data_IF_552626590052
#
_entry.id   IF_552626590052
#
_cell.length_a   1.000
_cell.length_b   1.000
_cell.length_c   1.000
_cell.angle_alpha   90.00
_cell.angle_beta   90.00
_cell.angle_gamma   90.00
#
_symmetry.space_group_name_H-M   'P 1'
#
loop_
_entity.id
_entity.type
_entity.pdbx_description
1 polymer ?
#
# COMPACT_ATOMS: atom_id res chain seq x y z
N UNK A 1 36.72 48.65 54.70
CA UNK A 1 36.50 49.16 53.12
C UNK A 1 34.96 47.74 53.41
N UNK A 2 33.77 48.69 53.12
CA UNK A 2 32.73 48.59 52.72
C UNK A 2 31.79 48.01 53.32
N UNK A 3 30.57 48.36 54.29
CA UNK A 3 28.91 48.89 53.97
C UNK A 3 28.60 47.75 53.28
N UNK A 4 27.12 47.52 54.06
CA UNK A 4 26.06 47.61 53.70
C UNK A 4 25.45 47.42 52.00
N UNK A 5 23.81 46.71 52.19
CA UNK A 5 22.78 46.95 53.06
C UNK A 5 21.72 45.55 52.61
N UNK A 6 20.62 45.57 52.85
CA UNK A 6 19.44 44.80 52.62
C UNK A 6 18.79 45.45 51.68
N UNK A 7 18.25 44.61 50.81
CA UNK A 7 17.02 45.50 49.76
C UNK A 7 16.57 43.86 49.22
N UNK A 8 15.56 43.94 50.02
CA UNK A 8 13.94 43.15 49.26
C UNK A 8 13.39 43.87 48.20
N UNK A 9 13.16 43.31 47.29
CA UNK A 9 12.26 43.76 46.16
C UNK A 9 11.30 42.49 45.33
N UNK A 10 10.52 42.62 45.87
CA UNK A 10 9.08 42.16 44.84
C UNK A 10 9.47 41.99 43.33
N UNK A 11 9.20 41.32 42.93
CA UNK A 11 9.27 41.26 40.98
C UNK A 11 7.84 40.59 41.25
N UNK A 12 6.94 41.09 40.98
CA UNK A 12 5.26 41.16 40.51
C UNK A 12 4.94 39.80 39.69
N UNK A 13 4.23 39.10 39.82
CA UNK A 13 3.49 37.72 38.78
C UNK A 13 3.26 39.28 37.47
N UNK A 14 4.01 38.03 36.49
CA UNK A 14 3.57 37.86 34.88
C UNK A 14 2.66 36.87 34.83
N UNK A 15 1.76 36.61 34.72
CA UNK A 15 0.70 35.46 34.31
C UNK A 15 1.51 34.81 32.76
N UNK A 16 2.36 34.40 32.25
CA UNK A 16 1.92 33.98 30.72
C UNK A 16 1.17 32.92 30.72
N UNK A 17 0.30 33.35 29.40
CA UNK A 17 -0.78 32.35 29.16
C UNK A 17 -0.38 30.95 28.01
N UNK A 18 -0.73 30.10 28.28
CA UNK A 18 -0.73 29.27 27.04
C UNK A 18 0.50 29.44 25.25
N UNK A 19 1.11 28.21 25.36
CA UNK A 19 1.09 27.78 24.25
C UNK A 19 2.31 27.05 23.68
N UNK A 20 2.17 25.53 24.40
CA UNK A 20 3.26 24.56 23.87
C UNK A 20 2.03 23.38 23.60
N UNK A 21 1.06 23.38 23.01
CA UNK A 21 0.63 22.12 22.74
C UNK A 21 1.59 21.69 21.46
N UNK A 22 2.54 20.45 21.78
CA UNK A 22 2.41 20.03 20.25
C UNK A 22 1.98 19.20 20.13
N UNK A 23 1.36 19.65 18.96
CA UNK A 23 0.83 18.88 18.03
C UNK A 23 1.73 18.24 17.02
N UNK A 24 1.96 17.29 18.03
CA UNK A 24 2.95 15.58 17.43
C UNK A 24 1.66 14.82 17.22
N UNK A 25 0.52 15.34 17.31
CA UNK A 25 -0.84 13.89 16.69
C UNK A 25 -0.69 14.06 14.92
N UNK A 26 -0.19 15.10 14.14
CA UNK A 26 -0.98 15.15 13.01
C UNK A 26 0.38 14.43 11.24
N UNK A 27 1.28 14.50 12.10
CA UNK A 27 2.37 13.51 11.20
C UNK A 27 2.33 11.87 10.97
N UNK A 28 1.72 11.69 12.13
CA UNK A 28 1.72 10.21 12.30
C UNK A 28 0.61 9.37 11.65
N UNK A 29 -0.42 10.41 11.76
CA UNK A 29 -1.84 9.97 10.27
C UNK A 29 -1.41 10.08 9.51
N UNK A 30 -0.59 10.51 8.50
CA UNK A 30 -0.22 11.20 6.80
C UNK A 30 0.75 9.99 6.32
N UNK A 31 1.14 8.65 7.34
CA UNK A 31 1.61 7.71 6.59
C UNK A 31 0.45 7.02 5.67
N UNK A 32 -0.49 6.39 6.32
CA UNK A 32 -2.00 5.25 6.11
C UNK A 32 -2.32 6.43 4.43
N UNK A 33 -1.79 5.62 3.36
CA UNK A 33 -2.42 6.30 2.10
C UNK A 33 -3.83 5.72 2.06
N UNK A 34 -4.49 4.94 3.14
CA UNK A 34 -6.16 4.65 3.03
C UNK A 34 -6.58 5.23 3.90
N UNK A 35 -7.50 5.70 3.29
CA UNK A 35 -9.00 6.01 4.32
C UNK A 35 -9.57 5.45 5.22
N UNK A 36 -9.85 3.98 4.57
CA UNK A 36 -10.25 2.85 5.39
C UNK A 36 -9.56 1.81 5.79
N UNK A 37 -8.90 1.39 6.57
CA UNK A 37 -8.19 0.48 7.39
C UNK A 37 -9.19 -1.11 7.73
N UNK A 38 -9.11 -1.78 6.81
CA UNK A 38 -10.31 -3.34 7.19
C UNK A 38 -9.78 -3.91 8.14
N UNK A 39 -10.30 -4.61 9.23
CA UNK A 39 -9.81 -4.80 10.57
C UNK A 39 -9.06 -6.22 10.00
N UNK A 40 -8.98 -6.91 9.15
CA UNK A 40 -7.85 -7.61 8.68
C UNK A 40 -6.38 -7.29 8.35
N UNK A 41 -6.32 -5.60 7.68
CA UNK A 41 -4.82 -5.31 7.66
C UNK A 41 -4.74 -4.22 9.02
N UNK A 42 -5.60 -3.65 9.80
CA UNK A 42 -4.98 -3.11 10.83
C UNK A 42 -3.32 -3.84 11.37
N UNK A 43 -3.33 -4.49 12.00
CA UNK A 43 -2.01 -5.04 12.55
C UNK A 43 -0.78 -4.68 11.60
N UNK A 44 -1.30 -5.42 10.43
CA UNK A 44 -0.27 -5.02 9.02
C UNK A 44 0.22 -3.98 8.38
N UNK A 45 -0.67 -3.22 8.42
CA UNK A 45 -0.73 -1.95 8.25
C UNK A 45 0.02 -0.98 9.49
N UNK A 46 -0.53 -1.54 10.56
CA UNK A 46 0.41 -0.87 11.70
C UNK A 46 2.17 -1.26 11.25
N UNK A 47 2.44 -2.48 11.52
CA UNK A 47 3.76 -2.77 11.32
C UNK A 47 4.43 -2.11 9.93
N UNK A 48 3.76 -1.97 8.73
CA UNK A 48 4.02 -1.64 7.35
C UNK A 48 4.25 -0.26 7.62
N UNK A 49 3.86 1.15 7.93
CA UNK A 49 3.92 2.28 8.53
C UNK A 49 4.87 2.39 9.69
N UNK A 50 5.28 1.80 10.83
CA UNK A 50 5.92 2.38 11.51
C UNK A 50 7.49 2.02 10.55
N UNK A 51 7.92 1.41 9.37
CA UNK A 51 9.06 0.48 9.03
C UNK A 51 9.58 1.14 7.28
N UNK A 52 7.91 1.79 6.73
CA UNK A 52 8.23 2.48 5.83
C UNK A 52 7.60 4.09 5.26
N UNK A 53 8.73 4.93 4.61
CA UNK A 53 8.27 5.89 4.66
C UNK A 53 7.24 5.92 3.02
N UNK A 54 6.69 5.11 2.77
CA UNK A 54 5.50 5.05 1.28
C UNK A 54 4.30 4.69 1.75
N UNK A 55 3.18 6.03 1.09
CA UNK A 55 1.97 5.75 1.78
C UNK A 55 1.46 4.36 1.41
N UNK A 56 0.88 3.91 2.89
CA UNK A 56 0.18 2.75 2.46
C UNK A 56 -1.48 2.30 2.11
N UNK A 57 -1.69 1.93 0.97
CA UNK A 57 -2.47 1.73 0.10
C UNK A 57 -2.96 0.20 0.13
N UNK A 58 -4.28 0.26 0.68
CA UNK A 58 -5.38 -0.85 1.17
C UNK A 58 -6.31 -1.15 0.26
N UNK A 59 -6.91 -2.52 -0.09
CA UNK A 59 -8.10 -2.51 -0.63
C UNK A 59 -9.51 -2.23 0.40
N UNK A 60 -10.65 -1.62 0.18
CA UNK A 60 -11.67 -2.04 0.98
C UNK A 60 -12.44 -3.43 1.09
N UNK A 61 -12.15 -3.77 -0.03
CA UNK A 61 -12.09 -5.36 -0.38
C UNK A 61 -11.24 -6.20 -1.00
N UNK A 62 -11.60 -7.98 -1.01
CA UNK A 62 -11.10 -8.47 -1.81
C UNK A 62 -12.14 -9.23 -2.24
N UNK A 63 -12.28 -9.48 -4.32
CA UNK A 63 -13.42 -10.15 -4.70
C UNK A 63 -13.08 -11.72 -4.05
N UNK A 64 -14.77 -11.83 -3.90
CA UNK A 64 -15.05 -13.19 -3.18
C UNK A 64 -14.57 -14.73 -3.94
N UNK A 65 -14.51 -14.13 -5.45
CA UNK A 65 -13.74 -15.68 -6.29
C UNK A 65 -12.14 -15.42 -6.44
N UNK A 66 -11.34 -14.74 -5.64
CA UNK A 66 -10.10 -14.98 -5.06
C UNK A 66 -10.01 -15.60 -3.87
N UNK A 67 -10.88 -15.42 -2.95
CA UNK A 67 -10.67 -16.05 -1.80
C UNK A 67 -11.14 -17.43 -1.82
N UNK A 68 -10.21 -17.90 -0.44
CA UNK A 68 -10.23 -19.71 -0.74
C UNK A 68 -11.28 -20.23 0.52
N UNK A 69 -11.89 -20.75 0.65
CA UNK A 69 -12.23 -21.73 1.59
C UNK A 69 -11.80 -21.54 2.70
N UNK A 70 -11.99 -21.20 4.44
CA UNK A 70 -11.11 -21.31 5.46
C UNK A 70 -11.08 -22.41 5.63
N UNK A 71 -9.82 -22.67 6.02
CA UNK A 71 -9.24 -23.88 6.72
C UNK A 71 -10.11 -24.41 7.62
N UNK A 72 -10.37 -25.56 8.33
CA UNK A 72 -10.92 -26.95 9.53
C UNK A 72 -10.56 -25.58 10.64
N UNK A 73 -11.39 -25.23 11.41
CA UNK A 73 -10.85 -24.18 12.79
C UNK A 73 -10.94 -22.71 12.61
N UNK A 74 -10.69 -22.66 11.01
CA UNK A 74 -10.37 -20.82 11.25
C UNK A 74 -11.71 -20.05 10.66
N UNK A 75 -12.25 -18.87 10.92
CA UNK A 75 -13.32 -17.99 10.75
C UNK A 75 -12.88 -17.35 10.09
N UNK A 76 -11.75 -16.45 9.29
CA UNK A 76 -11.33 -15.84 8.45
C UNK A 76 -11.11 -16.17 7.40
N UNK A 77 -11.68 -15.46 6.62
CA UNK A 77 -11.70 -15.79 4.57
C UNK A 77 -9.83 -15.66 4.33
N UNK A 78 -8.98 -15.18 5.04
CA UNK A 78 -7.16 -15.06 4.93
C UNK A 78 -7.01 -14.19 6.14
N UNK A 79 -5.87 -14.34 6.21
CA UNK A 79 -4.84 -13.27 7.00
C UNK A 79 -3.74 -12.60 6.25
N UNK A 80 -3.12 -11.62 6.83
CA UNK A 80 -2.06 -10.63 6.16
C UNK A 80 -1.05 -10.71 7.37
N UNK A 81 0.42 -10.57 6.44
CA UNK A 81 1.69 -10.47 6.79
C UNK A 81 2.44 -10.15 6.41
N UNK A 82 3.33 -8.96 6.83
CA UNK A 82 4.48 -8.38 6.26
C UNK A 82 6.05 -9.01 6.42
N UNK A 83 6.79 -9.39 5.69
CA UNK A 83 8.19 -9.38 5.90
C UNK A 83 8.76 -8.37 5.11
N UNK A 84 8.72 -7.49 4.17
CA UNK A 84 9.34 -6.87 3.74
C UNK A 84 8.59 -5.83 3.82
N UNK A 85 9.31 -4.85 4.39
CA UNK A 85 8.68 -3.16 4.97
C UNK A 85 10.10 -2.61 5.58
N UNK A 86 10.58 -1.44 4.31
CA UNK A 86 11.46 -0.68 4.59
C UNK A 86 11.31 1.11 4.00
N UNK A 87 12.15 1.70 3.95
CA UNK A 87 12.25 3.31 4.11
C UNK A 87 11.63 3.26 2.21
N UNK A 88 12.22 2.23 1.45
CA UNK A 88 12.21 2.27 -0.16
C UNK A 88 10.79 1.58 -0.46
N UNK A 89 10.29 0.42 0.36
CA UNK A 89 9.15 -0.60 0.05
C UNK A 89 8.47 -1.06 0.88
N UNK A 90 7.12 -1.76 0.89
CA UNK A 90 7.04 -2.67 1.72
C UNK A 90 5.86 -3.61 0.51
N UNK A 91 5.74 -4.90 1.10
CA UNK A 91 4.91 -5.75 0.60
C UNK A 91 3.90 -6.49 1.56
N UNK A 92 2.42 -7.29 1.46
CA UNK A 92 1.42 -7.50 2.44
C UNK A 92 1.07 -8.77 1.62
N UNK A 93 1.25 -9.81 2.29
CA UNK A 93 0.45 -11.42 1.70
C UNK A 93 -0.32 -11.10 2.21
N UNK A 94 -0.78 -11.89 1.50
CA UNK A 94 -2.58 -12.47 1.54
C UNK A 94 -2.92 -13.94 1.70
N UNK A 95 -3.03 -14.35 2.70
CA UNK A 95 -2.69 -16.00 2.99
C UNK A 95 -3.83 -16.55 3.31
N UNK A 96 -3.84 -17.84 3.57
CA UNK A 96 -5.17 -18.84 3.20
C UNK A 96 -5.00 -19.01 4.78
N UNK A 97 -4.21 -19.04 5.46
CA UNK A 97 -3.70 -19.81 6.95
C UNK A 97 -3.40 -18.77 7.76
N UNK A 98 -3.52 -18.75 8.76
CA UNK A 98 -2.59 -17.92 9.97
C UNK A 98 -1.22 -18.68 9.76
N UNK A 99 -0.42 -18.03 10.15
CA UNK A 99 1.62 -18.28 10.04
C UNK A 99 1.92 -18.63 8.94
N UNK A 100 0.67 -18.21 7.83
CA UNK A 100 1.73 -18.74 6.06
C UNK A 100 2.58 -17.67 6.36
N UNK A 101 2.80 -16.33 6.55
CA UNK A 101 3.77 -15.44 6.21
C UNK A 101 4.68 -15.13 4.82
N UNK A 102 3.01 -15.29 3.72
CA UNK A 102 3.93 -15.20 2.38
C UNK A 102 4.32 -16.55 2.06
N UNK A 103 4.26 -17.86 2.35
CA UNK A 103 5.18 -19.22 2.17
C UNK A 103 3.69 -19.42 0.80
N UNK A 104 4.52 -19.75 -0.36
CA UNK A 104 3.94 -20.22 -1.54
C UNK A 104 3.31 -21.42 -1.54
N UNK A 105 3.05 -22.40 -0.13
CA UNK A 105 1.92 -23.17 -0.63
C UNK A 105 0.45 -22.57 0.20
N UNK A 106 0.40 -21.42 1.07
CA UNK A 106 -0.67 -20.74 1.52
C UNK A 106 -0.78 -19.46 1.33
N UNK A 107 -0.07 -18.54 0.71
CA UNK A 107 -0.41 -17.54 0.62
C UNK A 107 -0.80 -17.35 -1.13
N UNK A 108 -1.88 -16.71 -1.62
CA UNK A 108 -2.49 -16.64 -2.93
C UNK A 108 -2.40 -15.27 -3.07
N UNK A 109 -1.95 -14.30 -2.38
CA UNK A 109 -1.60 -12.81 -3.18
C UNK A 109 -0.69 -12.32 -2.53
N UNK A 110 -0.37 -10.76 -2.91
CA UNK A 110 0.61 -9.68 -2.84
C UNK A 110 -0.03 -8.51 -2.73
N UNK A 111 0.08 -7.37 -1.93
CA UNK A 111 -0.17 -5.91 -2.47
C UNK A 111 1.47 -5.10 -1.64
N UNK A 112 1.82 -3.97 -2.10
CA UNK A 112 3.08 -3.82 -2.06
C UNK A 112 3.14 -2.57 -3.00
N UNK A 113 4.33 -1.90 -2.44
CA UNK A 113 4.34 -0.53 -3.19
C UNK A 113 5.84 -0.94 -3.14
N UNK A 114 6.99 0.05 -4.51
CA UNK A 114 8.11 0.25 -3.99
C UNK A 114 8.78 2.49 -4.45
N UNK A 115 9.67 2.62 -3.97
CA UNK A 115 10.13 3.72 -4.27
C UNK A 115 10.69 3.93 -5.77
N UNK A 116 10.59 4.50 -6.65
CA UNK A 116 11.13 4.94 -8.00
C UNK A 116 12.36 5.23 -7.52
N UNK A 117 13.56 4.44 -8.18
CA UNK A 117 14.84 5.26 -8.23
C UNK A 117 15.28 5.05 -9.62
N UNK A 118 16.29 6.09 -10.55
CA UNK A 118 17.06 5.53 -10.95
C UNK A 118 17.48 4.33 -11.85
N UNK A 119 17.71 3.47 -10.52
CA UNK A 119 18.19 2.51 -11.10
C UNK A 119 16.81 1.17 -11.13
N UNK A 120 15.76 1.79 -11.01
CA UNK A 120 14.42 0.74 -10.83
C UNK A 120 13.69 0.43 -12.03
N UNK A 121 14.27 -0.39 -12.63
CA UNK A 121 13.62 -0.87 -14.24
C UNK A 121 12.09 -0.75 -14.27
N UNK A 122 11.98 -0.34 -15.40
CA UNK A 122 10.48 -0.33 -15.84
C UNK A 122 9.69 -1.67 -15.66
N UNK A 123 8.30 -1.44 -15.21
CA UNK A 123 7.47 -3.08 -15.42
C UNK A 123 7.89 -3.79 -17.09
N UNK A 124 8.23 -3.27 -17.85
CA UNK A 124 8.14 -3.38 -19.47
C UNK A 124 9.45 -4.09 -19.13
N UNK A 125 10.34 -3.32 -19.11
CA UNK A 125 12.21 -4.12 -18.69
C UNK A 125 12.09 -4.99 -17.67
N UNK A 126 11.17 -5.31 -16.63
CA UNK A 126 10.99 -6.23 -15.73
C UNK A 126 10.78 -7.90 -16.22
N UNK A 127 9.56 -7.19 -16.95
CA UNK A 127 8.69 -8.65 -17.42
C UNK A 127 9.30 -8.97 -19.13
N UNK A 128 10.06 -8.58 -19.51
CA UNK A 128 10.22 -8.35 -21.14
C UNK A 128 10.74 -10.03 -21.52
N UNK A 129 10.94 -10.73 -20.39
CA UNK A 129 11.32 -11.89 -20.84
C UNK A 129 9.99 -12.86 -21.04
N UNK A 130 8.40 -12.24 -20.93
CA UNK A 130 7.79 -13.40 -21.29
C UNK A 130 7.16 -13.02 -22.36
N UNK A 131 7.81 -12.47 -22.84
CA UNK A 131 7.59 -11.65 -24.51
C UNK A 131 8.55 -12.66 -25.44
N UNK A 132 9.52 -13.02 -24.90
CA UNK A 132 10.51 -14.06 -25.73
C UNK A 132 9.67 -15.12 -26.15
N UNK A 133 10.03 -15.73 -27.85
CA UNK A 133 9.52 -16.89 -28.22
C UNK A 133 9.73 -17.67 -27.68
N UNK A 134 11.11 -17.88 -27.33
CA UNK A 134 11.65 -18.98 -26.85
C UNK A 134 11.37 -19.56 -25.28
N UNK A 135 10.46 -18.48 -24.53
CA UNK A 135 10.60 -18.75 -23.21
C UNK A 135 8.68 -19.40 -22.90
N UNK A 136 9.16 -20.93 -22.31
CA UNK A 136 8.05 -21.52 -22.69
C UNK A 136 7.68 -22.27 -21.41
N UNK A 137 6.82 -21.78 -20.68
CA UNK A 137 6.20 -22.13 -19.20
C UNK A 137 5.31 -23.07 -19.48
N UNK A 138 5.19 -24.27 -18.32
CA UNK A 138 4.87 -25.07 -18.38
C UNK A 138 2.75 -24.94 -18.68
N UNK A 139 2.17 -23.80 -18.11
CA UNK A 139 1.42 -22.96 -17.97
C UNK A 139 1.53 -21.55 -17.85
N UNK A 140 0.13 -20.83 -18.42
CA UNK A 140 0.30 -19.57 -18.39
C UNK A 140 -1.23 -19.37 -18.57
N UNK A 141 -1.62 -18.08 -18.24
CA UNK A 141 -2.91 -17.10 -18.09
C UNK A 141 -2.88 -17.21 -20.10
N UNK A 142 -4.25 -17.11 -20.30
CA UNK A 142 -4.66 -16.65 -21.95
C UNK A 142 -4.52 -15.13 -22.09
N UNK A 143 -4.49 -14.34 -20.85
CA UNK A 143 -5.03 -12.99 -20.91
C UNK A 143 -3.21 -12.55 -21.10
N UNK A 144 -2.91 -11.81 -22.23
CA UNK A 144 -1.19 -11.27 -22.38
C UNK A 144 -1.12 -9.95 -21.73
N UNK A 145 0.00 -9.80 -21.95
CA UNK A 145 0.77 -8.32 -20.59
C UNK A 145 -0.33 -7.35 -21.89
N UNK A 146 -0.54 -6.46 -20.81
CA UNK A 146 -1.34 -5.12 -21.35
C UNK A 146 -1.52 -4.00 -20.67
N UNK A 147 -1.82 -2.78 -21.22
CA UNK A 147 -2.04 -1.64 -20.81
C UNK A 147 -3.64 -1.98 -20.03
N UNK A 148 -3.93 -1.48 -18.54
CA UNK A 148 -5.13 -1.12 -18.41
C UNK A 148 -5.60 -0.01 -17.93
N UNK A 149 -6.99 0.50 -17.82
CA UNK A 149 -7.32 1.49 -17.14
C UNK A 149 -7.66 1.52 -16.03
N UNK A 150 -6.72 2.13 -14.99
CA UNK A 150 -7.89 2.01 -13.17
C UNK A 150 -8.56 3.33 -13.01
N UNK A 151 -8.73 3.10 -11.87
CA UNK A 151 -10.16 4.13 -11.45
C UNK A 151 -9.18 5.75 -11.51
N UNK A 152 -9.89 6.55 -11.49
CA UNK A 152 -9.59 7.82 -11.71
C UNK A 152 -8.93 8.25 -13.33
N UNK A 153 -8.71 7.05 -14.24
CA UNK A 153 -8.23 7.45 -15.19
C UNK A 153 -6.63 6.88 -15.20
N UNK A 154 -6.04 6.86 -14.29
CA UNK A 154 -4.77 6.06 -14.14
C UNK A 154 -4.40 4.88 -15.09
N UNK A 155 -3.19 4.86 -15.26
CA UNK A 155 -2.70 3.68 -16.74
C UNK A 155 -2.00 2.67 -15.37
N UNK A 156 -2.58 1.69 -15.72
CA UNK A 156 -1.63 0.32 -15.10
C UNK A 156 -1.28 -0.92 -16.55
N UNK A 157 -0.58 -1.34 -15.97
CA UNK A 157 0.21 -2.87 -16.72
C UNK A 157 -0.28 -3.81 -15.93
N UNK A 158 -0.85 -4.46 -16.65
CA UNK A 158 -1.41 -5.93 -16.54
C UNK A 158 -0.36 -7.06 -16.44
N UNK A 159 0.14 -7.87 -15.73
CA UNK A 159 1.20 -8.78 -15.96
C UNK A 159 0.72 -10.53 -15.46
N UNK A 160 0.64 -11.26 -16.68
CA UNK A 160 -0.12 -12.52 -16.57
C UNK A 160 0.86 -13.60 -15.56
N UNK A 161 -0.27 -14.60 -14.68
CA UNK A 161 0.87 -15.31 -14.08
C UNK A 161 1.29 -16.56 -15.32
N UNK A 162 2.26 -17.39 -14.79
CA UNK A 162 2.93 -18.63 -15.85
C UNK A 162 3.44 -19.24 -14.43
N UNK A 163 3.40 -20.73 -14.56
CA UNK A 163 4.07 -21.68 -13.82
C UNK A 163 5.25 -22.51 -14.47
N UNK A 164 5.82 -22.38 -13.72
CA UNK A 164 6.99 -23.15 -14.15
C UNK A 164 7.08 -24.35 -12.73
N UNK A 165 8.17 -24.67 -11.87
CA UNK A 165 7.73 -25.69 -10.20
C UNK A 165 6.49 -24.91 -9.57
N UNK A 166 6.52 -23.57 -9.67
CA UNK A 166 5.23 -23.03 -8.82
C UNK A 166 4.74 -22.30 -9.57
N UNK A 167 2.85 -21.48 -9.63
CA UNK A 167 2.65 -20.48 -10.37
C UNK A 167 2.91 -19.49 -9.44
N UNK A 168 3.41 -18.22 -10.14
CA UNK A 168 3.33 -16.87 -9.99
C UNK A 168 2.08 -16.09 -9.73
N UNK A 169 2.13 -14.78 -9.22
CA UNK A 169 0.92 -14.13 -9.33
C UNK A 169 0.64 -13.58 -10.77
N UNK A 170 -0.69 -13.44 -11.23
CA UNK A 170 -0.78 -11.89 -11.87
C UNK A 170 -0.34 -11.10 -11.07
N UNK A 171 -0.35 -9.79 -11.93
CA UNK A 171 0.10 -8.84 -11.06
C UNK A 171 -0.61 -7.52 -11.73
N UNK A 172 -1.06 -6.32 -11.21
CA UNK A 172 -1.30 -5.43 -11.82
C UNK A 172 -0.30 -4.19 -11.22
N UNK A 173 0.06 -3.20 -11.90
CA UNK A 173 1.33 -2.55 -11.82
C UNK A 173 0.82 -0.81 -11.97
N UNK A 174 0.67 -0.02 -11.30
CA UNK A 174 0.70 1.72 -11.37
C UNK A 174 1.81 2.55 -10.85
N UNK A 175 2.05 3.44 -11.49
CA UNK A 175 3.09 4.72 -10.60
C UNK A 175 2.39 5.69 -10.74
N UNK A 176 2.02 6.38 -9.37
CA UNK A 176 1.47 7.90 -9.20
C UNK A 176 2.85 8.55 -8.05
N UNK A 177 3.19 9.47 -8.67
CA UNK A 177 3.89 10.29 -7.56
C UNK A 177 5.87 10.27 -7.34
N UNK A 178 6.48 9.04 -8.28
CA UNK A 178 7.78 8.30 -8.36
C UNK A 178 7.39 7.06 -6.91
N UNK A 179 6.17 6.47 -6.86
CA UNK A 179 6.07 4.88 -6.34
C UNK A 179 5.35 4.37 -7.37
N UNK A 180 5.78 2.86 -7.21
CA UNK A 180 4.85 2.12 -7.54
C UNK A 180 4.27 1.16 -6.90
N UNK A 181 2.87 1.12 -6.88
CA UNK A 181 1.96 0.21 -6.47
C UNK A 181 2.16 -0.94 -7.24
N UNK A 182 1.73 -2.07 -6.31
CA UNK A 182 0.99 -3.00 -7.12
C UNK A 182 -0.04 -4.23 -6.05
N UNK A 183 -0.73 -4.79 -7.13
CA UNK A 183 -1.29 -6.09 -6.30
C UNK A 183 -1.17 -7.45 -7.78
N UNK A 184 -0.66 -8.30 -6.75
CA UNK A 184 -1.22 -9.39 -7.38
C UNK A 184 -1.74 -11.07 -6.74
N UNK A 185 -2.70 -11.71 -7.21
CA UNK A 185 -3.13 -12.53 -7.32
C UNK A 185 -2.65 -14.02 -8.13
N UNK A 186 -2.12 -15.17 -7.20
CA UNK A 186 -1.89 -16.62 -7.53
C UNK A 186 -2.81 -16.79 -8.68
N UNK A 187 -2.37 -17.02 -9.78
CA UNK A 187 -3.09 -17.87 -10.84
C UNK A 187 -4.68 -17.17 -11.11
N UNK A 188 -4.56 -15.80 -10.48
CA UNK A 188 -5.57 -14.46 -10.89
C UNK A 188 -5.86 -14.16 -12.46
N UNK A 189 -6.75 -14.25 -12.31
CA UNK A 189 -7.57 -13.32 -13.62
C UNK A 189 -7.65 -11.88 -13.68
N UNK A 190 -7.16 -11.02 -15.06
CA UNK A 190 -7.26 -9.58 -15.01
C UNK A 190 -8.04 -8.89 -14.23
N UNK A 191 -9.44 -9.44 -14.21
CA UNK A 191 -10.59 -8.73 -13.89
C UNK A 191 -10.45 -8.95 -12.29
N UNK A 192 -10.06 -9.42 -11.80
CA UNK A 192 -9.94 -9.69 -10.18
C UNK A 192 -8.58 -8.91 -9.75
N UNK A 193 -7.91 -8.95 -10.55
CA UNK A 193 -6.40 -7.94 -9.94
C UNK A 193 -6.50 -6.58 -9.92
N UNK A 194 -7.51 -6.32 -10.98
CA UNK A 194 -7.92 -4.76 -11.52
C UNK A 194 -8.75 -4.37 -10.22
N UNK A 195 -9.99 -5.00 -9.86
CA UNK A 195 -10.70 -4.99 -9.04
C UNK A 195 -10.09 -4.81 -7.86
N UNK A 196 -9.07 -5.04 -8.02
CA UNK A 196 -8.33 -4.90 -6.02
C UNK A 196 -7.81 -3.28 -6.23
N UNK A 197 -6.95 -3.51 -7.02
CA UNK A 197 -6.19 -2.21 -7.44
C UNK A 197 -6.92 -1.26 -7.95
N UNK A 198 -7.79 -1.04 -8.31
CA UNK A 198 -9.07 -0.30 -7.93
C UNK A 198 -9.42 0.26 -6.57
N UNK A 199 -9.91 -0.79 -5.83
CA UNK A 199 -10.33 -0.69 -4.67
C UNK A 199 -9.03 -0.49 -3.43
N UNK A 200 -7.52 -0.71 -4.20
CA UNK A 200 -7.07 0.42 -3.11
C UNK A 200 -6.69 1.76 -3.75
N UNK A 201 -7.12 2.55 -4.74
CA UNK A 201 -6.84 3.51 -5.43
C UNK A 201 -8.24 4.58 -4.94
N UNK A 202 -9.35 4.17 -4.92
CA UNK A 202 -10.34 4.33 -4.29
C UNK A 202 -10.62 4.58 -2.92
N UNK A 203 -9.61 3.83 -1.86
CA UNK A 203 -9.62 4.04 -1.10
C UNK A 203 -8.69 5.25 -0.38
N UNK A 204 -8.27 5.95 -1.05
CA UNK A 204 -6.99 6.61 -0.79
C UNK A 204 -7.84 8.34 -0.42
N UNK A 205 -7.39 8.40 0.19
CA UNK A 205 -7.96 10.14 0.86
C UNK A 205 -7.85 10.88 -0.23
N UNK A 206 -9.06 11.60 -0.81
CA UNK A 206 -9.79 12.52 -1.47
C UNK A 206 -8.24 13.74 -1.56
N UNK A 207 -7.66 13.92 -2.50
CA UNK A 207 -6.75 14.32 -2.82
C UNK A 207 -6.71 15.95 -2.54
N UNK A 208 -6.53 16.54 -1.25
CA UNK A 208 -6.57 17.82 -0.87
C UNK A 208 -6.61 18.96 -1.82
N UNK A 209 -7.37 18.60 -3.18
CA UNK A 209 -7.37 19.66 -4.51
C UNK A 209 -8.74 20.33 -4.18
N UNK A 210 -9.07 21.40 -4.27
CA UNK A 210 -10.28 22.11 -3.89
C UNK A 210 -10.68 21.92 -5.57
N UNK A 211 -12.41 21.28 -5.49
CA UNK A 211 -13.14 21.44 -6.93
C UNK A 211 -12.85 22.71 -6.91
N UNK A 212 -12.48 23.19 -8.15
CA UNK A 212 -11.84 24.20 -9.00
C UNK A 212 -13.75 25.08 -8.96
N UNK A 213 -13.80 25.86 -8.02
CA UNK A 213 -15.10 26.29 -7.95
C UNK A 213 -15.33 26.91 -9.61
N UNK A 214 -16.61 26.25 -10.59
CA UNK A 214 -17.02 27.18 -11.54
C UNK A 214 -17.68 28.63 -10.92
N UNK A 215 -16.97 29.40 -11.10
CA UNK A 215 -17.07 30.47 -10.83
C UNK A 215 -18.05 31.06 -12.21
N UNK A 216 -19.34 30.54 -12.17
CA UNK A 216 -20.73 30.81 -13.63
C UNK A 216 -21.38 32.55 -12.92
N UNK A 217 -20.52 33.18 -13.12
CA UNK A 217 -20.98 34.63 -13.47
C UNK A 217 -21.94 34.75 -14.70
N UNK A 218 -23.48 34.90 -14.19
CA UNK A 218 -24.52 35.40 -14.82
C UNK A 218 -25.38 36.17 -14.06
#
# INVERSE_FOLDING_TARGET
MKTRLLGLLLCALLTLPALAGCSARAESDRILGAEVVPPVFRTVAAEVQAASSIPVLLPTQIPEAVLREPAPGQTEAFYTSSQVADRGGYEINLDAIDQCHGAGYCNFGVLGAIRLTADTPTVDEEYSFYLDPEYQPMMRSEEPITTVTLSGGITGTFIPWVCGANCNAAKVFWEEQGIRYFVGIRSGQMRDVVAIANAMIENQPASGIPSAVSEDTK
#
